data_IF_981719627112
#
_entry.id   IF_981719627112
#
_cell.length_a   1.000
_cell.length_b   1.000
_cell.length_c   1.000
_cell.angle_alpha   90.00
_cell.angle_beta   90.00
_cell.angle_gamma   90.00
#
_symmetry.space_group_name_H-M   'P 1'
#
loop_
_entity.id
_entity.type
_entity.pdbx_description
1 polymer ?
2 water ?
#
# COMPACT_ATOMS: atom_id res chain seq x y z
N UNK A 34 -6.63 -19.26 7.18
CA UNK A 34 -8.13 -19.25 7.28
C UNK A 34 -8.81 -18.46 6.17
N UNK A 35 -8.69 -17.14 6.24
CA UNK A 35 -9.27 -16.22 5.24
C UNK A 35 -8.85 -14.81 5.62
N UNK A 36 -8.40 -14.65 6.86
CA UNK A 36 -7.97 -13.35 7.40
C UNK A 36 -6.48 -13.11 7.12
N UNK A 37 -6.16 -12.04 6.38
CA UNK A 37 -4.75 -11.76 6.09
C UNK A 37 -4.01 -11.40 7.39
N UNK A 38 -3.10 -12.27 7.84
CA UNK A 38 -2.31 -12.11 9.08
C UNK A 38 -1.72 -10.72 9.30
N UNK A 39 -1.88 -10.19 10.51
CA UNK A 39 -1.33 -8.89 10.84
C UNK A 39 0.13 -9.16 11.15
N UNK A 40 1.00 -8.30 10.62
CA UNK A 40 2.44 -8.42 10.85
C UNK A 40 3.01 -7.01 10.82
N UNK A 41 3.36 -6.51 12.00
CA UNK A 41 3.88 -5.16 12.17
C UNK A 41 5.25 -4.86 11.56
N UNK A 42 6.23 -5.72 11.83
CA UNK A 42 7.60 -5.57 11.30
C UNK A 42 7.66 -4.90 9.92
N UNK A 43 8.60 -3.98 9.74
CA UNK A 43 8.75 -3.30 8.47
C UNK A 43 9.32 -4.22 7.37
N UNK A 44 8.77 -4.09 6.16
CA UNK A 44 9.16 -4.92 5.01
C UNK A 44 10.56 -4.74 4.44
N UNK A 45 10.98 -5.77 3.71
CA UNK A 45 12.26 -5.80 3.01
C UNK A 45 11.90 -5.54 1.56
N UNK A 46 12.67 -4.69 0.89
CA UNK A 46 12.39 -4.37 -0.51
C UNK A 46 13.07 -5.33 -1.46
N UNK A 47 12.27 -5.99 -2.30
CA UNK A 47 12.80 -6.95 -3.26
C UNK A 47 12.76 -6.37 -4.66
N UNK A 48 12.01 -5.28 -4.83
CA UNK A 48 11.88 -4.67 -6.14
C UNK A 48 11.20 -3.32 -5.96
N UNK A 49 11.11 -2.54 -7.03
CA UNK A 49 10.47 -1.23 -6.96
C UNK A 49 9.02 -1.45 -6.53
N UNK A 50 8.37 -2.45 -7.13
CA UNK A 50 6.97 -2.76 -6.82
C UNK A 50 6.75 -4.05 -6.03
N UNK A 51 7.75 -4.49 -5.27
CA UNK A 51 7.63 -5.70 -4.48
C UNK A 51 8.35 -5.58 -3.14
N UNK A 52 7.67 -5.98 -2.07
CA UNK A 52 8.26 -5.95 -0.73
C UNK A 52 7.75 -7.14 0.07
N UNK A 53 8.46 -7.51 1.14
CA UNK A 53 8.08 -8.68 1.92
C UNK A 53 8.28 -8.62 3.43
N UNK A 54 7.43 -9.36 4.14
CA UNK A 54 7.47 -9.47 5.60
C UNK A 54 7.45 -10.98 5.88
N UNK A 55 8.45 -11.48 6.59
CA UNK A 55 8.52 -12.90 6.91
C UNK A 55 7.70 -13.26 8.14
N UNK A 56 6.89 -14.29 8.01
CA UNK A 56 6.03 -14.76 9.10
C UNK A 56 6.74 -15.89 9.84
N UNK A 57 7.23 -16.85 9.06
CA UNK A 57 7.93 -18.01 9.58
C UNK A 57 9.19 -18.27 8.77
N UNK A 58 10.34 -18.23 9.43
CA UNK A 58 11.63 -18.49 8.78
C UNK A 58 11.65 -19.91 8.25
N UNK A 59 12.36 -20.12 7.16
CA UNK A 59 12.47 -21.44 6.59
C UNK A 59 13.91 -21.93 6.72
N UNK A 60 14.30 -22.87 5.86
CA UNK A 60 15.65 -23.40 5.90
C UNK A 60 16.21 -23.64 4.51
N UNK A 61 17.51 -23.91 4.43
CA UNK A 61 18.12 -24.16 3.15
C UNK A 61 18.41 -22.87 2.43
N UNK A 62 18.90 -22.97 1.20
CA UNK A 62 19.23 -21.79 0.42
C UNK A 62 18.05 -21.31 -0.40
N UNK A 63 18.15 -20.10 -0.91
CA UNK A 63 17.12 -19.52 -1.75
C UNK A 63 17.21 -20.31 -3.04
N UNK A 64 16.12 -20.33 -3.83
CA UNK A 64 16.13 -21.07 -5.08
C UNK A 64 16.94 -20.37 -6.14
N UNK A 65 17.34 -21.10 -7.17
CA UNK A 65 18.10 -20.52 -8.24
C UNK A 65 17.09 -20.10 -9.30
N UNK A 66 17.55 -19.32 -10.29
CA UNK A 66 16.67 -18.88 -11.35
C UNK A 66 16.24 -20.13 -12.10
N UNK A 67 15.02 -20.11 -12.62
CA UNK A 67 14.50 -21.25 -13.38
C UNK A 67 14.13 -22.47 -12.54
N UNK A 68 14.23 -22.32 -11.22
CA UNK A 68 13.88 -23.40 -10.30
C UNK A 68 12.37 -23.68 -10.25
N UNK A 69 12.01 -24.93 -9.98
CA UNK A 69 10.61 -25.31 -9.86
C UNK A 69 10.22 -25.16 -8.39
N UNK A 70 9.15 -24.42 -8.16
CA UNK A 70 8.70 -24.18 -6.79
C UNK A 70 7.28 -24.68 -6.56
N UNK A 71 7.10 -25.33 -5.42
CA UNK A 71 5.80 -25.82 -5.03
C UNK A 71 5.38 -24.96 -3.85
N UNK A 72 4.20 -24.36 -3.94
CA UNK A 72 3.76 -23.47 -2.87
C UNK A 72 2.26 -23.33 -2.69
N UNK A 73 1.90 -22.89 -1.49
CA UNK A 73 0.52 -22.61 -1.11
C UNK A 73 0.44 -21.09 -0.97
N UNK A 74 -0.73 -20.51 -1.21
CA UNK A 74 -0.87 -19.07 -1.06
C UNK A 74 -2.30 -18.55 -1.11
N UNK A 75 -2.50 -17.39 -0.52
CA UNK A 75 -3.79 -16.72 -0.53
C UNK A 75 -3.51 -15.35 -1.14
N UNK A 76 -4.50 -14.81 -1.85
CA UNK A 76 -4.31 -13.52 -2.47
C UNK A 76 -5.49 -12.61 -2.15
N UNK A 77 -5.17 -11.37 -1.82
CA UNK A 77 -6.18 -10.39 -1.46
C UNK A 77 -5.90 -9.09 -2.20
N UNK A 78 -6.95 -8.43 -2.69
CA UNK A 78 -6.80 -7.15 -3.34
C UNK A 78 -6.62 -6.22 -2.15
N UNK A 79 -5.64 -5.34 -2.21
CA UNK A 79 -5.37 -4.41 -1.12
C UNK A 79 -6.48 -3.44 -0.77
N UNK A 80 -7.18 -2.93 -1.76
CA UNK A 80 -8.19 -1.94 -1.43
C UNK A 80 -9.61 -2.33 -1.06
N UNK A 81 -9.89 -3.63 -0.96
CA UNK A 81 -11.23 -4.05 -0.53
C UNK A 81 -10.98 -5.21 0.43
N UNK A 82 -9.76 -5.76 0.34
CA UNK A 82 -9.32 -6.87 1.17
C UNK A 82 -10.15 -8.09 0.87
N UNK A 83 -10.42 -8.29 -0.42
CA UNK A 83 -11.19 -9.42 -0.90
C UNK A 83 -10.25 -10.58 -1.23
N UNK A 84 -10.57 -11.76 -0.72
CA UNK A 84 -9.74 -12.94 -0.99
C UNK A 84 -10.22 -13.57 -2.30
N UNK A 85 -9.39 -13.51 -3.34
CA UNK A 85 -9.77 -14.08 -4.61
C UNK A 85 -8.98 -15.33 -4.98
N UNK A 86 -8.15 -15.80 -4.05
CA UNK A 86 -7.35 -17.01 -4.26
C UNK A 86 -6.95 -17.58 -2.90
N UNK A 87 -7.01 -18.90 -2.78
CA UNK A 87 -6.67 -19.61 -1.53
C UNK A 87 -6.39 -21.07 -1.86
N UNK A 88 -5.14 -21.39 -2.16
CA UNK A 88 -4.78 -22.76 -2.49
C UNK A 88 -4.94 -23.72 -1.32
N UNK A 89 -4.86 -23.23 -0.09
CA UNK A 89 -5.05 -24.09 1.08
C UNK A 89 -6.50 -24.57 1.13
N UNK A 90 -7.44 -23.66 0.91
CA UNK A 90 -8.84 -24.04 0.95
C UNK A 90 -9.14 -25.08 -0.12
N UNK A 91 -8.63 -24.89 -1.34
CA UNK A 91 -8.91 -25.84 -2.39
C UNK A 91 -7.96 -27.03 -2.41
N UNK A 92 -7.16 -27.15 -1.35
CA UNK A 92 -6.21 -28.25 -1.22
C UNK A 92 -5.46 -28.50 -2.52
N UNK A 93 -4.97 -27.45 -3.15
CA UNK A 93 -4.26 -27.60 -4.42
C UNK A 93 -3.07 -26.65 -4.56
N UNK A 94 -1.91 -27.01 -3.97
CA UNK A 94 -0.76 -26.11 -4.10
C UNK A 94 -0.38 -25.99 -5.57
N UNK A 95 0.36 -24.94 -5.92
CA UNK A 95 0.75 -24.78 -7.31
C UNK A 95 2.22 -25.02 -7.56
N UNK A 96 2.53 -25.17 -8.83
CA UNK A 96 3.90 -25.38 -9.28
C UNK A 96 4.25 -24.12 -10.05
N UNK A 97 5.22 -23.38 -9.57
CA UNK A 97 5.63 -22.15 -10.21
C UNK A 97 7.08 -22.28 -10.70
N UNK A 98 7.27 -22.19 -12.01
CA UNK A 98 8.62 -22.28 -12.56
C UNK A 98 9.16 -20.87 -12.75
N UNK A 99 10.09 -20.48 -11.88
CA UNK A 99 10.69 -19.17 -11.93
C UNK A 99 11.28 -18.89 -13.32
N UNK A 100 10.90 -17.76 -13.90
CA UNK A 100 11.39 -17.40 -15.22
C UNK A 100 10.36 -17.75 -16.29
N UNK A 101 9.38 -18.57 -15.93
CA UNK A 101 8.35 -18.95 -16.90
C UNK A 101 6.96 -18.79 -16.31
N UNK A 102 6.85 -18.03 -15.22
CA UNK A 102 5.57 -17.81 -14.57
C UNK A 102 4.66 -16.95 -15.43
N UNK A 103 3.36 -17.07 -15.22
CA UNK A 103 2.40 -16.26 -15.96
C UNK A 103 2.66 -14.81 -15.58
N UNK A 104 2.20 -13.89 -16.40
CA UNK A 104 2.41 -12.48 -16.13
C UNK A 104 1.73 -11.98 -14.87
N UNK A 105 0.55 -12.51 -14.57
CA UNK A 105 -0.19 -12.08 -13.39
C UNK A 105 0.44 -12.50 -12.07
N UNK A 106 1.47 -13.34 -12.14
CA UNK A 106 2.17 -13.80 -10.94
C UNK A 106 3.60 -13.27 -10.89
N UNK A 107 3.91 -12.35 -11.80
CA UNK A 107 5.25 -11.75 -11.90
C UNK A 107 5.76 -11.26 -10.55
N UNK A 108 4.91 -10.52 -9.84
CA UNK A 108 5.29 -10.02 -8.53
C UNK A 108 5.48 -11.14 -7.52
N UNK A 109 4.55 -12.08 -7.50
CA UNK A 109 4.64 -13.19 -6.58
C UNK A 109 5.96 -13.92 -6.77
N UNK A 110 6.30 -14.22 -8.04
CA UNK A 110 7.53 -14.91 -8.39
C UNK A 110 8.76 -14.21 -7.78
N UNK A 111 8.80 -12.89 -7.93
CA UNK A 111 9.89 -12.10 -7.38
C UNK A 111 9.99 -12.32 -5.87
N UNK A 112 8.84 -12.41 -5.21
CA UNK A 112 8.85 -12.62 -3.78
C UNK A 112 9.33 -14.01 -3.47
N UNK A 113 8.78 -15.01 -4.16
CA UNK A 113 9.14 -16.41 -3.97
C UNK A 113 10.63 -16.62 -4.13
N UNK A 114 11.20 -15.98 -5.14
CA UNK A 114 12.62 -16.10 -5.42
C UNK A 114 13.47 -15.69 -4.23
N UNK A 115 12.88 -14.99 -3.27
CA UNK A 115 13.62 -14.52 -2.10
C UNK A 115 13.36 -15.38 -0.88
N UNK A 116 12.55 -16.42 -1.05
CA UNK A 116 12.20 -17.27 0.06
C UNK A 116 12.96 -18.58 0.16
N UNK A 117 13.00 -19.11 1.37
CA UNK A 117 13.66 -20.38 1.65
C UNK A 117 12.54 -21.40 1.71
N UNK A 118 12.89 -22.67 1.74
CA UNK A 118 11.88 -23.72 1.78
C UNK A 118 11.21 -23.76 3.14
N UNK A 119 9.89 -23.86 3.14
CA UNK A 119 9.15 -23.90 4.38
C UNK A 119 8.86 -22.53 4.95
N UNK A 120 9.36 -21.50 4.26
CA UNK A 120 9.12 -20.14 4.73
C UNK A 120 7.69 -19.69 4.42
N UNK A 121 7.17 -18.84 5.27
CA UNK A 121 5.83 -18.30 5.11
C UNK A 121 5.96 -16.79 5.24
N UNK A 122 5.47 -16.05 4.26
CA UNK A 122 5.59 -14.60 4.30
C UNK A 122 4.48 -13.87 3.58
N UNK A 123 4.43 -12.56 3.81
CA UNK A 123 3.45 -11.70 3.17
C UNK A 123 4.19 -11.01 2.03
N UNK A 124 3.55 -10.95 0.86
CA UNK A 124 4.19 -10.32 -0.28
C UNK A 124 3.28 -9.22 -0.83
N UNK A 125 3.81 -8.00 -0.79
CA UNK A 125 3.10 -6.83 -1.26
C UNK A 125 3.53 -6.58 -2.68
N UNK A 126 2.57 -6.68 -3.60
CA UNK A 126 2.85 -6.51 -5.01
C UNK A 126 2.09 -5.39 -5.70
N UNK A 127 2.85 -4.51 -6.35
CA UNK A 127 2.22 -3.42 -7.06
C UNK A 127 1.45 -4.02 -8.21
N UNK A 128 0.33 -3.41 -8.56
CA UNK A 128 -0.48 -3.91 -9.66
C UNK A 128 0.32 -4.09 -10.96
N UNK A 129 1.34 -3.26 -11.17
CA UNK A 129 2.15 -3.38 -12.38
C UNK A 129 2.65 -4.80 -12.57
N UNK A 130 2.99 -5.45 -11.47
CA UNK A 130 3.49 -6.81 -11.55
C UNK A 130 2.39 -7.86 -11.31
N UNK A 131 1.14 -7.41 -11.32
CA UNK A 131 -0.01 -8.30 -11.09
C UNK A 131 -0.96 -8.34 -12.29
N UNK A 132 -2.20 -7.89 -12.09
CA UNK A 132 -3.20 -7.89 -13.16
C UNK A 132 -3.20 -6.55 -13.94
N UNK A 133 -2.17 -5.74 -13.68
CA UNK A 133 -1.99 -4.48 -14.36
C UNK A 133 -3.10 -3.45 -14.51
N UNK A 134 -2.91 -2.59 -15.50
CA UNK A 134 -3.82 -1.50 -15.82
C UNK A 134 -5.29 -1.85 -15.87
N UNK A 135 -5.64 -2.93 -16.56
CA UNK A 135 -7.03 -3.35 -16.72
C UNK A 135 -7.58 -4.29 -15.67
N UNK A 136 -6.71 -4.99 -14.96
CA UNK A 136 -7.18 -5.95 -13.97
C UNK A 136 -7.66 -7.23 -14.66
N UNK A 137 -8.66 -7.88 -14.07
CA UNK A 137 -9.21 -9.11 -14.64
C UNK A 137 -10.73 -9.09 -14.52
N UNK A 138 -11.39 -9.58 -15.57
CA UNK A 138 -12.84 -9.62 -15.64
C UNK A 138 -13.51 -10.52 -14.61
N UNK A 139 -13.11 -11.79 -14.58
CA UNK A 139 -13.68 -12.74 -13.62
C UNK A 139 -12.83 -13.99 -13.46
N UNK A 140 -13.05 -14.69 -12.37
CA UNK A 140 -12.32 -15.91 -12.05
C UNK A 140 -10.81 -15.74 -12.28
N UNK A 141 -10.18 -14.80 -11.56
CA UNK A 141 -10.80 -13.93 -10.57
C UNK A 141 -11.17 -12.55 -11.08
N UNK A 142 -12.00 -11.86 -10.31
CA UNK A 142 -12.39 -10.51 -10.67
C UNK A 142 -11.44 -9.60 -9.90
N UNK A 143 -10.51 -8.98 -10.61
CA UNK A 143 -9.56 -8.08 -10.00
C UNK A 143 -9.68 -6.72 -10.66
N UNK A 144 -9.93 -5.67 -9.86
CA UNK A 144 -10.08 -4.29 -10.35
C UNK A 144 -8.82 -3.79 -11.05
N UNK A 145 -8.96 -2.73 -11.84
CA UNK A 145 -7.81 -2.16 -12.56
C UNK A 145 -6.80 -1.56 -11.57
N UNK A 146 -5.52 -1.64 -11.88
CA UNK A 146 -4.46 -1.10 -11.04
C UNK A 146 -4.70 -1.43 -9.57
N UNK A 147 -5.00 -2.69 -9.29
CA UNK A 147 -5.24 -3.12 -7.92
C UNK A 147 -4.03 -3.77 -7.26
N UNK A 148 -3.45 -3.07 -6.28
CA UNK A 148 -2.30 -3.62 -5.58
C UNK A 148 -2.78 -4.88 -4.85
N UNK A 149 -1.89 -5.85 -4.71
CA UNK A 149 -2.24 -7.10 -4.07
C UNK A 149 -1.41 -7.46 -2.87
N UNK A 150 -1.94 -8.41 -2.10
CA UNK A 150 -1.27 -8.93 -0.93
C UNK A 150 -1.25 -10.44 -1.10
N UNK A 151 -0.14 -11.06 -0.76
CA UNK A 151 -0.02 -12.51 -0.83
C UNK A 151 0.51 -13.05 0.47
N UNK A 152 -0.02 -14.20 0.86
CA UNK A 152 0.43 -14.88 2.05
C UNK A 152 0.90 -16.17 1.41
N UNK A 153 2.20 -16.28 1.21
CA UNK A 153 2.75 -17.46 0.58
C UNK A 153 3.68 -18.35 1.40
N UNK A 154 3.51 -19.65 1.25
CA UNK A 154 4.35 -20.60 1.95
C UNK A 154 4.93 -21.56 0.92
N UNK A 155 6.25 -21.56 0.81
CA UNK A 155 6.94 -22.41 -0.13
C UNK A 155 7.11 -23.83 0.38
N UNK A 156 6.51 -24.77 -0.32
CA UNK A 156 6.62 -26.18 0.06
C UNK A 156 8.06 -26.64 -0.25
N UNK A 157 8.68 -25.97 -1.22
CA UNK A 157 10.05 -26.32 -1.58
C UNK A 157 10.32 -26.16 -3.06
N UNK A 158 11.61 -26.14 -3.42
CA UNK A 158 12.03 -26.03 -4.82
C UNK A 158 12.98 -27.17 -5.21
N UNK A 159 13.10 -27.41 -6.52
CA UNK A 159 13.94 -28.50 -6.97
C UNK A 159 15.40 -28.16 -7.20
N UNK A 160 15.70 -26.87 -7.36
CA UNK A 160 17.07 -26.45 -7.61
C UNK A 160 17.44 -25.24 -6.74
N UNK A 161 18.42 -25.43 -5.86
CA UNK A 161 18.82 -24.34 -4.96
C UNK A 161 20.27 -23.85 -5.18
N UNK A 162 20.55 -22.62 -4.78
CA UNK A 162 21.89 -22.04 -4.94
C UNK A 162 22.95 -22.76 -4.09
N UNK A 163 23.94 -23.35 -4.75
CA UNK A 163 25.02 -24.06 -4.07
C UNK A 163 26.36 -23.33 -4.37
N UNK A 164 27.00 -22.82 -3.32
CA UNK A 164 28.26 -22.12 -3.48
C UNK A 164 29.35 -22.98 -4.08
N UNK B 34 -12.16 4.16 18.28
CA UNK B 34 -13.18 4.17 17.16
C UNK B 34 -12.61 4.54 15.80
N UNK B 35 -12.90 3.74 14.76
CA UNK B 35 -12.39 3.98 13.40
C UNK B 35 -13.36 3.77 12.23
N UNK B 36 -14.04 4.85 11.82
CA UNK B 36 -14.99 4.80 10.70
C UNK B 36 -14.73 6.00 9.78
N UNK B 37 -13.99 5.76 8.68
CA UNK B 37 -13.63 6.79 7.69
C UNK B 37 -14.80 7.51 7.08
N UNK B 38 -14.53 8.41 6.12
CA UNK B 38 -15.56 9.19 5.43
C UNK B 38 -15.75 8.69 3.99
N UNK B 39 -16.88 9.03 3.39
CA UNK B 39 -17.17 8.60 2.02
C UNK B 39 -17.85 9.72 1.23
N UNK B 40 -17.23 10.10 0.12
CA UNK B 40 -17.73 11.16 -0.75
C UNK B 40 -17.96 10.61 -2.14
N UNK B 41 -19.10 10.97 -2.72
CA UNK B 41 -19.40 10.48 -4.06
C UNK B 41 -18.28 10.93 -4.95
N UNK B 42 -18.28 12.19 -5.38
CA UNK B 42 -17.18 12.52 -6.24
C UNK B 42 -16.72 13.87 -6.76
N UNK B 43 -15.90 13.67 -7.79
CA UNK B 43 -15.22 14.64 -8.59
C UNK B 43 -13.89 14.80 -7.87
N UNK B 44 -13.03 13.83 -8.19
CA UNK B 44 -11.70 13.74 -7.66
C UNK B 44 -10.83 14.49 -8.63
N UNK B 45 -10.06 15.45 -8.11
CA UNK B 45 -9.16 16.22 -8.95
C UNK B 45 -7.79 15.52 -8.86
N UNK B 46 -7.14 15.32 -9.98
CA UNK B 46 -5.84 14.67 -9.98
C UNK B 46 -4.76 15.72 -9.82
N UNK B 47 -4.10 15.71 -8.67
CA UNK B 47 -3.05 16.68 -8.40
C UNK B 47 -1.70 16.05 -8.71
N UNK B 48 -1.69 14.73 -8.82
CA UNK B 48 -0.47 13.99 -9.10
C UNK B 48 -0.80 12.54 -9.44
N UNK B 49 0.18 11.80 -9.92
CA UNK B 49 -0.11 10.42 -10.26
C UNK B 49 -0.61 9.64 -9.05
N UNK B 50 0.04 9.84 -7.91
CA UNK B 50 -0.35 9.15 -6.70
C UNK B 50 -1.09 10.01 -5.69
N UNK B 51 -1.78 11.04 -6.18
CA UNK B 51 -2.54 11.93 -5.32
C UNK B 51 -3.74 12.53 -6.01
N UNK B 52 -4.89 12.54 -5.32
CA UNK B 52 -6.11 13.11 -5.86
C UNK B 52 -6.89 13.73 -4.70
N UNK B 53 -7.75 14.70 -5.01
CA UNK B 53 -8.51 15.36 -3.98
C UNK B 53 -9.99 15.48 -4.32
N UNK B 54 -10.82 15.55 -3.29
CA UNK B 54 -12.25 15.71 -3.43
C UNK B 54 -12.61 16.80 -2.43
N UNK B 55 -13.02 17.96 -2.92
CA UNK B 55 -13.38 19.05 -2.03
C UNK B 55 -14.69 18.75 -1.33
N UNK B 56 -14.72 18.96 -0.01
CA UNK B 56 -15.92 18.75 0.79
C UNK B 56 -16.52 20.11 1.06
N UNK B 57 -15.65 21.04 1.43
CA UNK B 57 -16.09 22.40 1.69
C UNK B 57 -15.08 23.32 1.01
N UNK B 58 -15.59 24.29 0.28
CA UNK B 58 -14.74 25.21 -0.45
C UNK B 58 -14.13 26.31 0.41
N UNK B 59 -12.93 26.72 0.04
CA UNK B 59 -12.27 27.79 0.77
C UNK B 59 -12.25 29.07 -0.04
N UNK B 60 -11.62 30.11 0.49
CA UNK B 60 -11.55 31.38 -0.21
C UNK B 60 -10.14 31.78 -0.58
N UNK B 61 -10.01 32.92 -1.25
CA UNK B 61 -8.72 33.39 -1.65
C UNK B 61 -8.10 32.54 -2.74
N UNK B 62 -6.78 32.46 -2.71
CA UNK B 62 -6.06 31.68 -3.70
C UNK B 62 -5.21 30.61 -3.03
N UNK B 63 -4.81 29.62 -3.81
CA UNK B 63 -3.96 28.56 -3.29
C UNK B 63 -2.65 29.23 -2.88
N UNK B 64 -1.97 28.67 -1.88
CA UNK B 64 -0.71 29.30 -1.46
C UNK B 64 0.31 29.29 -2.59
N UNK B 65 1.42 29.97 -2.37
CA UNK B 65 2.49 30.00 -3.35
C UNK B 65 3.54 29.08 -2.77
N UNK B 66 4.44 28.57 -3.61
CA UNK B 66 5.49 27.66 -3.19
C UNK B 66 6.17 28.16 -1.92
N UNK B 67 6.68 27.22 -1.14
CA UNK B 67 7.40 27.56 0.07
C UNK B 67 6.54 28.13 1.19
N UNK B 68 5.23 28.20 0.97
CA UNK B 68 4.34 28.71 2.00
C UNK B 68 4.27 27.79 3.21
N UNK B 69 4.02 28.39 4.37
CA UNK B 69 3.86 27.62 5.58
C UNK B 69 2.35 27.49 5.73
N UNK B 70 1.86 26.25 5.83
CA UNK B 70 0.43 26.03 5.95
C UNK B 70 0.05 25.50 7.32
N UNK B 71 -1.02 26.08 7.88
CA UNK B 71 -1.54 25.68 9.19
C UNK B 71 -2.80 24.86 8.96
N UNK B 72 -2.78 23.63 9.45
CA UNK B 72 -3.93 22.76 9.22
C UNK B 72 -4.20 21.68 10.26
N UNK B 73 -5.42 21.15 10.17
CA UNK B 73 -5.89 20.05 11.00
C UNK B 73 -6.09 18.88 10.05
N UNK B 74 -5.93 17.65 10.53
CA UNK B 74 -6.16 16.50 9.66
C UNK B 74 -6.25 15.17 10.39
N UNK B 75 -6.98 14.24 9.78
CA UNK B 75 -7.12 12.90 10.32
C UNK B 75 -6.61 12.00 9.20
N UNK B 76 -5.78 11.03 9.53
CA UNK B 76 -5.23 10.14 8.52
C UNK B 76 -5.69 8.71 8.75
N UNK B 77 -5.99 8.02 7.65
CA UNK B 77 -6.46 6.64 7.72
C UNK B 77 -5.77 5.80 6.66
N UNK B 78 -5.76 4.49 6.87
CA UNK B 78 -5.20 3.59 5.88
C UNK B 78 -6.43 3.11 5.12
N UNK B 79 -6.38 3.16 3.80
CA UNK B 79 -7.51 2.72 2.98
C UNK B 79 -7.79 1.25 3.27
N UNK B 80 -6.71 0.47 3.33
CA UNK B 80 -6.73 -0.97 3.57
C UNK B 80 -7.73 -1.43 4.63
N UNK B 81 -7.53 -0.95 5.86
CA UNK B 81 -8.38 -1.35 6.98
C UNK B 81 -9.20 -0.19 7.57
N UNK B 82 -8.84 1.02 7.23
CA UNK B 82 -9.55 2.17 7.75
C UNK B 82 -9.27 2.26 9.25
N UNK B 83 -8.00 2.51 9.54
CA UNK B 83 -7.48 2.69 10.89
C UNK B 83 -7.05 4.14 11.02
N UNK B 84 -7.80 4.94 11.78
CA UNK B 84 -7.43 6.34 11.95
C UNK B 84 -6.18 6.33 12.82
N UNK B 85 -5.04 6.73 12.26
CA UNK B 85 -3.79 6.71 13.01
C UNK B 85 -3.25 8.08 13.32
N UNK B 86 -4.02 9.10 12.96
CA UNK B 86 -3.60 10.47 13.19
C UNK B 86 -4.84 11.34 13.24
N UNK B 87 -4.91 12.20 14.25
CA UNK B 87 -6.07 13.08 14.41
C UNK B 87 -5.70 14.31 15.21
N UNK B 88 -5.32 15.37 14.50
CA UNK B 88 -4.90 16.61 15.12
C UNK B 88 -6.00 17.26 15.95
N UNK B 89 -7.24 17.14 15.51
CA UNK B 89 -8.36 17.72 16.26
C UNK B 89 -8.42 17.11 17.67
N UNK B 90 -8.43 15.78 17.74
CA UNK B 90 -8.49 15.07 19.03
C UNK B 90 -7.58 15.70 20.06
N UNK B 91 -6.29 15.74 19.76
CA UNK B 91 -5.29 16.31 20.65
C UNK B 91 -5.25 17.84 20.53
N UNK B 92 -6.25 18.40 19.85
CA UNK B 92 -6.37 19.85 19.68
C UNK B 92 -5.08 20.58 19.39
N UNK B 93 -4.37 20.16 18.35
CA UNK B 93 -3.13 20.83 17.99
C UNK B 93 -2.92 20.86 16.48
N UNK B 94 -3.28 21.99 15.84
CA UNK B 94 -3.12 22.16 14.40
C UNK B 94 -1.64 21.97 14.08
N UNK B 95 -1.33 21.47 12.89
CA UNK B 95 0.06 21.27 12.52
C UNK B 95 0.53 22.30 11.52
N UNK B 96 1.84 22.42 11.41
CA UNK B 96 2.46 23.38 10.52
C UNK B 96 3.13 22.61 9.41
N UNK B 97 2.79 22.94 8.17
CA UNK B 97 3.36 22.25 7.02
C UNK B 97 4.01 23.28 6.10
N UNK B 98 5.32 23.18 5.92
CA UNK B 98 6.05 24.10 5.05
C UNK B 98 6.28 23.48 3.68
N UNK B 99 5.51 23.93 2.70
CA UNK B 99 5.60 23.40 1.35
C UNK B 99 7.02 23.36 0.80
N UNK B 100 7.52 22.14 0.59
CA UNK B 100 8.86 21.96 0.05
C UNK B 100 9.78 21.25 1.03
N UNK B 101 9.75 21.70 2.28
CA UNK B 101 10.58 21.13 3.32
C UNK B 101 9.77 20.18 4.23
N UNK B 102 8.65 19.67 3.75
CA UNK B 102 7.81 18.79 4.57
C UNK B 102 8.37 17.39 4.81
N UNK B 103 7.86 16.72 5.85
CA UNK B 103 8.29 15.36 6.13
C UNK B 103 8.17 14.52 4.86
N UNK B 104 9.02 13.51 4.72
CA UNK B 104 8.99 12.66 3.55
C UNK B 104 7.67 11.87 3.48
N UNK B 105 7.25 11.31 4.61
CA UNK B 105 5.99 10.55 4.66
C UNK B 105 4.74 11.43 4.62
N UNK B 106 4.94 12.71 4.33
CA UNK B 106 3.82 13.65 4.25
C UNK B 106 3.84 14.31 2.89
N UNK B 107 4.75 13.85 2.04
CA UNK B 107 4.92 14.40 0.71
C UNK B 107 3.61 14.41 -0.06
N UNK B 108 2.77 13.40 0.20
CA UNK B 108 1.49 13.32 -0.47
C UNK B 108 0.53 14.38 0.04
N UNK B 109 0.50 14.55 1.36
CA UNK B 109 -0.38 15.53 1.98
C UNK B 109 -0.01 16.95 1.52
N UNK B 110 1.28 17.21 1.42
CA UNK B 110 1.76 18.52 0.99
C UNK B 110 1.29 18.85 -0.42
N UNK B 111 1.26 17.84 -1.30
CA UNK B 111 0.80 18.03 -2.66
C UNK B 111 -0.71 18.31 -2.62
N UNK B 112 -1.39 17.74 -1.63
CA UNK B 112 -2.81 17.97 -1.51
C UNK B 112 -3.06 19.35 -0.93
N UNK B 113 -2.32 19.72 0.10
CA UNK B 113 -2.46 21.02 0.73
C UNK B 113 -2.12 22.11 -0.29
N UNK B 114 -1.02 21.92 -1.00
CA UNK B 114 -0.56 22.88 -1.98
C UNK B 114 -1.67 23.32 -2.94
N UNK B 115 -2.74 22.55 -3.05
CA UNK B 115 -3.83 22.89 -3.96
C UNK B 115 -5.05 23.38 -3.21
N UNK B 116 -4.94 23.51 -1.90
CA UNK B 116 -6.06 23.95 -1.09
C UNK B 116 -6.05 25.43 -0.73
N UNK B 117 -7.25 25.98 -0.53
CA UNK B 117 -7.40 27.36 -0.16
C UNK B 117 -7.70 27.43 1.32
N UNK B 118 -7.54 28.60 1.92
CA UNK B 118 -7.80 28.76 3.35
C UNK B 118 -9.26 28.42 3.63
N UNK B 119 -9.50 27.56 4.61
CA UNK B 119 -10.86 27.18 4.96
C UNK B 119 -11.42 26.02 4.14
N UNK B 120 -10.65 25.55 3.16
CA UNK B 120 -11.10 24.45 2.35
C UNK B 120 -11.00 23.14 3.12
N UNK B 121 -12.01 22.30 2.95
CA UNK B 121 -12.04 20.98 3.57
C UNK B 121 -11.99 19.97 2.43
N UNK B 122 -11.21 18.92 2.60
CA UNK B 122 -11.12 17.95 1.53
C UNK B 122 -10.55 16.61 1.94
N UNK B 123 -10.82 15.62 1.09
CA UNK B 123 -10.30 14.29 1.27
C UNK B 123 -9.13 14.23 0.31
N UNK B 124 -7.99 13.75 0.78
CA UNK B 124 -6.82 13.64 -0.06
C UNK B 124 -6.39 12.17 -0.10
N UNK B 125 -6.59 11.53 -1.24
CA UNK B 125 -6.22 10.14 -1.40
C UNK B 125 -4.78 10.07 -1.89
N UNK B 126 -3.88 9.64 -1.01
CA UNK B 126 -2.46 9.56 -1.35
C UNK B 126 -1.99 8.12 -1.46
N UNK B 127 -1.29 7.81 -2.54
CA UNK B 127 -0.77 6.48 -2.75
C UNK B 127 0.38 6.24 -1.80
N UNK B 128 0.70 4.98 -1.53
CA UNK B 128 1.78 4.65 -0.61
C UNK B 128 3.17 5.16 -1.03
N UNK B 129 3.34 5.48 -2.31
CA UNK B 129 4.64 5.97 -2.78
C UNK B 129 5.03 7.30 -2.15
N UNK B 130 4.06 8.18 -2.01
CA UNK B 130 4.28 9.50 -1.44
C UNK B 130 3.91 9.52 0.04
N UNK B 131 3.94 8.36 0.66
CA UNK B 131 3.64 8.19 2.08
C UNK B 131 4.71 7.32 2.76
N UNK B 132 4.27 6.24 3.40
CA UNK B 132 5.19 5.36 4.11
C UNK B 132 5.83 4.26 3.26
N UNK B 133 5.63 4.37 1.95
CA UNK B 133 6.22 3.44 1.00
C UNK B 133 5.96 1.96 1.10
N UNK B 134 6.81 1.20 0.41
CA UNK B 134 6.68 -0.25 0.38
C UNK B 134 7.20 -0.93 1.62
N UNK B 135 7.78 -0.15 2.53
CA UNK B 135 8.26 -0.71 3.77
C UNK B 135 7.19 -0.64 4.86
N UNK B 136 6.52 0.50 4.94
CA UNK B 136 5.52 0.70 5.97
C UNK B 136 6.20 1.35 7.17
N UNK B 137 5.46 1.50 8.27
CA UNK B 137 6.01 2.08 9.49
C UNK B 137 5.69 1.16 10.66
N UNK B 138 6.72 0.72 11.36
CA UNK B 138 6.56 -0.18 12.49
C UNK B 138 5.65 0.30 13.62
N UNK B 139 5.73 1.58 13.99
CA UNK B 139 4.91 2.06 15.08
C UNK B 139 4.79 3.58 15.13
N UNK B 140 3.74 4.04 15.81
CA UNK B 140 3.49 5.48 15.99
C UNK B 140 3.94 6.30 14.77
N UNK B 141 3.27 6.12 13.62
CA UNK B 141 2.12 5.24 13.37
C UNK B 141 2.48 3.82 12.91
N UNK B 142 1.54 2.92 13.18
CA UNK B 142 1.67 1.52 12.80
C UNK B 142 1.01 1.39 11.43
N UNK B 143 1.78 1.71 10.39
CA UNK B 143 1.25 1.63 9.03
C UNK B 143 1.92 0.49 8.26
N UNK B 144 1.12 -0.40 7.66
CA UNK B 144 1.65 -1.53 6.89
C UNK B 144 2.30 -1.15 5.56
N UNK B 145 3.04 -2.09 4.96
CA UNK B 145 3.72 -1.86 3.67
C UNK B 145 2.71 -1.55 2.57
N UNK B 146 3.15 -0.82 1.55
CA UNK B 146 2.29 -0.45 0.41
C UNK B 146 0.87 -0.12 0.87
N UNK B 147 0.74 0.82 1.80
CA UNK B 147 -0.57 1.20 2.30
C UNK B 147 -1.04 2.56 1.84
N UNK B 148 -2.00 2.60 0.94
CA UNK B 148 -2.55 3.87 0.47
C UNK B 148 -3.19 4.56 1.65
N UNK B 149 -3.11 5.88 1.68
CA UNK B 149 -3.68 6.66 2.77
C UNK B 149 -4.82 7.56 2.29
N UNK B 150 -5.62 7.98 3.25
CA UNK B 150 -6.70 8.90 3.01
C UNK B 150 -6.59 9.89 4.15
N UNK B 151 -6.61 11.18 3.81
CA UNK B 151 -6.53 12.25 4.79
C UNK B 151 -7.77 13.14 4.79
N UNK B 152 -8.19 13.56 5.96
CA UNK B 152 -9.30 14.50 6.06
C UNK B 152 -8.55 15.76 6.43
N UNK B 153 -8.41 16.66 5.48
CA UNK B 153 -7.68 17.90 5.73
C UNK B 153 -8.58 19.11 5.79
N UNK B 154 -8.14 20.08 6.55
CA UNK B 154 -8.82 21.35 6.66
C UNK B 154 -7.68 22.35 6.80
N UNK B 155 -7.60 23.28 5.86
CA UNK B 155 -6.55 24.28 5.92
C UNK B 155 -7.07 25.49 6.68
N UNK B 156 -6.46 25.74 7.82
CA UNK B 156 -6.79 26.89 8.67
C UNK B 156 -6.39 28.16 7.93
N UNK B 157 -5.23 28.10 7.29
CA UNK B 157 -4.71 29.23 6.54
C UNK B 157 -3.23 29.05 6.28
N UNK B 158 -2.64 29.98 5.54
CA UNK B 158 -1.22 29.91 5.27
C UNK B 158 -0.52 31.26 5.37
N UNK B 159 0.76 31.18 5.69
CA UNK B 159 1.63 32.36 5.84
C UNK B 159 2.60 32.28 4.63
N UNK B 160 2.85 33.41 3.96
CA UNK B 160 3.71 33.38 2.79
C UNK B 160 4.25 34.74 2.37
#
# INVERSE_FOLDING_TARGET
MDESLEHQTQTHDQESEIVTEGSAVVHSEPSQEGNVPPKVDSEAEVLDEKVSKQIIKEGHGSKPSKYSTCFLHYRAWTKNSQHKFEDTWHEQQPIELVLGKEKKELAGLAIGVASMKSGERALVHVGWELAYGKEGNFSFPNVPPMADLLYEVEVIGFDETKEGKARSDMTVEERIGAAD
MDESLEHQTQTHDQESEIVTEGSAVVHSEPSQEGNVPPKVDSEAEVLDEKVSKQIIKEGHGSKPSKYSTCFLHYRAWTKNSQHKFEDTWHEQQPIELVLGKEKKELAGLAIGVASMKSGERALVHVGWELAYGKEGNFSFPNVPPMADLLYEVEVIGFDETKEGKARSDMTVEERIGAAD
#
